data_IF_531445595727
#
_entry.id   IF_531445595727
#
_cell.length_a   1.000
_cell.length_b   1.000
_cell.length_c   1.000
_cell.angle_alpha   90.00
_cell.angle_beta   90.00
_cell.angle_gamma   90.00
#
_symmetry.space_group_name_H-M   'P 1'
#
loop_
_entity.id
_entity.type
_entity.pdbx_description
1 polymer ?
#
# COMPACT_ATOMS: atom_id res chain seq x y z
N UNK A 1 6.79 -3.82 -19.74
CA UNK A 1 7.42 -4.00 -18.46
C UNK A 1 6.12 -3.70 -17.69
N UNK A 2 5.68 -3.69 -16.77
CA UNK A 2 4.42 -3.23 -16.30
C UNK A 2 5.58 -2.85 -14.67
N UNK A 3 5.03 -1.68 -14.02
CA UNK A 3 5.18 -1.27 -13.05
C UNK A 3 4.87 -1.71 -11.66
N UNK A 4 5.68 -1.85 -10.75
CA UNK A 4 5.08 -2.43 -9.64
C UNK A 4 3.74 -1.61 -9.03
N UNK A 5 3.26 -1.68 -8.58
CA UNK A 5 1.44 -1.28 -7.80
C UNK A 5 2.26 -1.01 -6.68
N UNK A 6 1.92 0.13 -6.32
CA UNK A 6 1.74 0.84 -4.97
C UNK A 6 0.70 0.40 -4.59
N UNK A 7 0.71 0.12 -2.67
CA UNK A 7 -0.77 -0.13 -2.36
C UNK A 7 -0.62 0.41 -1.03
N UNK A 8 -1.26 1.26 -0.75
CA UNK A 8 -1.39 2.24 0.22
C UNK A 8 -2.39 1.63 1.33
N UNK A 9 -1.96 1.62 2.77
CA UNK A 9 -2.88 0.71 3.55
C UNK A 9 -3.05 1.35 5.19
N UNK A 10 -3.80 0.87 5.78
CA UNK A 10 -3.52 1.75 7.32
C UNK A 10 -2.68 0.71 8.00
N UNK A 11 -1.96 0.79 8.41
CA UNK A 11 -1.25 -0.08 9.44
C UNK A 11 0.32 0.14 9.27
N UNK A 12 0.92 -0.86 10.13
CA UNK A 12 2.78 -0.60 10.48
C UNK A 12 2.80 -1.85 9.39
N UNK A 13 4.46 -0.95 9.11
CA UNK A 13 5.29 -2.52 8.65
C UNK A 13 5.31 -3.66 9.05
N UNK A 14 4.96 -5.14 9.09
CA UNK A 14 5.19 -6.22 9.13
C UNK A 14 3.45 -6.24 9.99
N UNK A 15 2.57 -5.43 9.63
CA UNK A 15 1.40 -6.08 10.01
C UNK A 15 0.62 -6.89 9.18
N UNK A 16 -0.35 -7.41 10.00
CA UNK A 16 -1.57 -8.25 8.85
C UNK A 16 -1.93 -7.94 7.71
N UNK A 17 -2.04 -6.31 7.68
CA UNK A 17 -2.28 -6.20 6.48
C UNK A 17 -1.42 -5.95 5.71
N UNK A 18 -0.23 -5.54 6.05
CA UNK A 18 1.19 -5.74 4.92
C UNK A 18 1.44 -7.40 4.37
N UNK A 19 0.99 -8.31 5.24
CA UNK A 19 1.40 -9.34 4.79
C UNK A 19 0.44 -9.88 3.89
N UNK A 20 -0.72 -9.58 4.08
CA UNK A 20 -1.96 -9.71 3.01
C UNK A 20 -1.87 -9.15 2.18
N UNK A 21 -0.77 -8.07 1.54
CA UNK A 21 -1.01 -7.80 0.58
C UNK A 21 0.10 -8.06 -0.33
N UNK A 22 1.12 -8.67 0.67
CA UNK A 22 2.00 -9.10 0.07
C UNK A 22 1.80 -10.58 -0.65
N UNK A 23 0.84 -11.28 -0.29
CA UNK A 23 0.34 -12.93 -0.31
C UNK A 23 -0.33 -12.53 -1.71
N UNK A 24 -1.11 -11.78 -1.36
CA UNK A 24 -2.24 -11.44 -2.49
C UNK A 24 -1.57 -11.13 -4.20
N UNK A 25 -0.53 -9.87 -3.52
CA UNK A 25 0.32 -9.15 -4.65
C UNK A 25 1.54 -9.42 -4.65
N UNK A 26 1.99 -10.43 -4.82
CA UNK A 26 3.73 -10.54 -4.27
C UNK A 26 4.63 -9.44 -5.30
N UNK A 27 4.10 -8.71 -6.12
CA UNK A 27 4.73 -7.55 -7.07
C UNK A 27 4.63 -6.38 -6.64
N UNK A 28 3.77 -6.32 -5.63
CA UNK A 28 2.98 -4.98 -4.88
C UNK A 28 4.01 -4.28 -4.05
N UNK A 29 4.59 -3.05 -4.23
CA UNK A 29 5.22 -2.24 -3.25
C UNK A 29 4.16 -1.65 -1.83
N UNK A 30 4.23 -2.36 -1.01
CA UNK A 30 2.97 -2.17 0.30
C UNK A 30 3.24 -0.27 0.53
N UNK A 31 2.88 0.37 0.81
CA UNK A 31 2.75 1.51 1.53
C UNK A 31 1.95 1.82 2.80
N UNK A 32 2.98 1.85 3.82
CA UNK A 32 2.39 1.91 5.06
C UNK A 32 1.80 3.04 5.61
N UNK A 33 0.40 3.83 6.14
CA UNK A 33 0.24 5.13 6.22
C UNK A 33 -0.25 4.86 7.83
N UNK A 34 -0.32 5.81 8.57
CA UNK A 34 -0.43 5.87 9.91
C UNK A 34 -1.64 6.00 10.40
N UNK A 35 -2.73 6.69 9.32
CA UNK A 35 -3.95 6.83 9.11
C UNK A 35 -5.01 6.60 7.52
N UNK A 36 -5.77 6.13 8.18
CA UNK A 36 -6.76 5.95 6.86
C UNK A 36 -6.82 7.24 5.75
N UNK A 37 -6.73 8.40 6.20
CA UNK A 37 -6.84 9.40 5.57
C UNK A 37 -5.52 10.06 4.79
N UNK A 38 -4.10 8.78 5.42
CA UNK A 38 -3.08 9.18 4.79
C UNK A 38 -2.96 8.34 4.05
N UNK A 39 -3.52 7.13 4.17
CA UNK A 39 -3.40 6.41 2.29
C UNK A 39 -4.48 6.97 1.79
N UNK A 40 -5.67 7.37 1.70
CA UNK A 40 -6.70 8.07 0.74
C UNK A 40 -5.49 8.82 0.02
N UNK A 41 -5.12 10.11 0.97
CA UNK A 41 -3.89 11.27 0.34
C UNK A 41 -3.22 10.58 -0.43
N UNK A 42 -2.13 9.39 -0.60
CA UNK A 42 -1.68 8.80 -0.92
C UNK A 42 -2.02 8.64 -2.74
N UNK A 43 -3.12 8.03 -2.58
CA UNK A 43 -3.58 7.46 -3.65
C UNK A 43 -3.90 8.69 -4.55
N UNK A 44 -4.18 9.76 -4.04
CA UNK A 44 -4.65 11.06 -4.17
C UNK A 44 -3.69 12.01 -4.98
N UNK A 45 -2.41 12.18 -4.71
CA UNK A 45 -1.20 12.59 -5.31
C UNK A 45 -0.35 11.74 -6.12
N UNK A 46 -0.88 10.24 -6.00
CA UNK A 46 -0.41 9.58 -7.19
C UNK A 46 0.94 8.76 -6.82
N UNK A 47 1.09 8.77 -5.53
CA UNK A 47 1.96 8.05 -4.49
C UNK A 47 1.62 6.48 -4.64
N UNK A 48 0.26 6.24 -4.50
CA UNK A 48 -0.18 5.15 -4.50
C UNK A 48 -1.12 4.84 -5.92
N UNK A 49 -0.82 3.40 -6.15
CA UNK A 49 -2.04 3.22 -7.26
C UNK A 49 -3.10 3.09 -6.30
N UNK A 50 -3.50 2.42 -5.45
CA UNK A 50 -4.45 2.14 -4.95
C UNK A 50 -4.52 2.11 -3.31
#
# INVERSE_FOLDING_TARGET
>A
MTKPMTIAFQGEPGANSHIAILEAFPDATPLPCATFEDALAAISSGEASL
#
